data_IF_295407433860
#
_entry.id   IF_295407433860
#
_cell.length_a   1.000
_cell.length_b   1.000
_cell.length_c   1.000
_cell.angle_alpha   90.00
_cell.angle_beta   90.00
_cell.angle_gamma   90.00
#
_symmetry.space_group_name_H-M   'P 1'
#
loop_
_entity.id
_entity.type
_entity.pdbx_description
1 polymer ?
#
# COMPACT_ATOMS: atom_id res chain seq x y z
N UNK A 1 -13.96 -1.66 3.05
CA UNK A 1 -14.59 -0.87 3.98
C UNK A 1 -16.35 -1.76 4.28
N UNK A 2 -16.21 -2.32 5.38
CA UNK A 2 -17.24 -4.05 5.41
C UNK A 2 -19.20 -2.94 5.34
N UNK A 3 -19.30 -2.13 6.19
CA UNK A 3 -20.06 -1.17 6.28
C UNK A 3 -20.54 -0.77 5.31
N UNK A 4 -19.96 -0.06 4.41
CA UNK A 4 -20.47 0.58 3.03
C UNK A 4 -20.56 -0.65 1.61
N UNK A 5 -20.09 -1.17 1.83
CA UNK A 5 -20.04 -2.22 0.48
C UNK A 5 -21.34 -2.67 0.19
N UNK A 6 -22.23 -3.18 0.69
CA UNK A 6 -23.43 -2.86 0.23
C UNK A 6 -24.17 -1.78 -0.69
N UNK A 7 -24.13 -0.74 0.26
CA UNK A 7 -24.91 0.76 -0.46
C UNK A 7 -23.78 0.96 -1.76
N UNK A 8 -22.56 0.65 -1.60
CA UNK A 8 -21.91 0.74 -3.07
C UNK A 8 -22.22 0.08 -4.19
N UNK A 9 -22.59 -1.52 -3.90
CA UNK A 9 -22.52 -2.26 -4.83
C UNK A 9 -24.06 -1.93 -4.99
N UNK A 10 -25.01 -1.52 -4.58
CA UNK A 10 -26.53 -1.12 -5.02
C UNK A 10 -26.68 0.44 -5.67
N UNK A 11 -25.42 0.95 -5.50
CA UNK A 11 -25.35 2.57 -6.15
C UNK A 11 -24.63 1.98 -7.49
N UNK A 12 -23.91 1.55 -7.43
CA UNK A 12 -22.94 0.60 -8.64
C UNK A 12 -23.90 -0.31 -9.89
N UNK A 13 -24.80 -0.80 -8.79
CA UNK A 13 -25.68 -1.73 -10.14
C UNK A 13 -26.70 -1.26 -10.45
N UNK A 14 -27.11 0.52 -10.06
CA UNK A 14 -28.40 1.21 -10.37
C UNK A 14 -27.80 2.15 -11.50
N UNK A 15 -26.23 2.45 -11.31
CA UNK A 15 -25.55 3.29 -12.05
C UNK A 15 -25.65 2.85 -13.39
N UNK A 16 -24.78 1.91 -13.31
CA UNK A 16 -24.22 0.83 -14.25
C UNK A 16 -24.68 -0.16 -15.02
N UNK A 17 -26.08 -0.27 -14.68
CA UNK A 17 -26.93 -1.34 -15.00
C UNK A 17 -26.04 -2.66 -15.36
N UNK A 18 -25.35 -2.87 -14.23
CA UNK A 18 -24.36 -4.27 -14.63
C UNK A 18 -24.42 -4.76 -12.81
N UNK A 19 -24.19 -6.03 -12.72
CA UNK A 19 -23.90 -6.17 -10.99
C UNK A 19 -22.14 -6.22 -11.46
N UNK A 20 -22.06 -5.38 -10.37
CA UNK A 20 -20.59 -5.79 -9.85
C UNK A 20 -20.12 -6.93 -8.88
N UNK A 21 -18.97 -7.09 -10.02
CA UNK A 21 -18.05 -8.11 -8.99
C UNK A 21 -17.45 -7.75 -7.55
N UNK A 22 -17.54 -8.37 -6.37
CA UNK A 22 -17.11 -7.72 -5.29
C UNK A 22 -15.79 -8.83 -4.50
N UNK A 23 -14.36 -8.23 -4.98
CA UNK A 23 -13.71 -8.90 -4.15
C UNK A 23 -13.58 -9.51 -3.08
N UNK A 24 -13.85 -10.89 -2.66
CA UNK A 24 -13.90 -11.72 -1.42
C UNK A 24 -13.78 -12.84 -1.58
N UNK A 25 -14.40 -13.59 -0.22
CA UNK A 25 -13.84 -14.87 -0.21
C UNK A 25 -14.82 -15.80 -1.58
N UNK A 26 -14.30 -16.90 -2.20
CA UNK A 26 -14.94 -17.60 -3.29
C UNK A 26 -14.52 -16.81 -4.95
N UNK A 27 -14.13 -15.91 -4.70
CA UNK A 27 -13.14 -15.75 -6.32
C UNK A 27 -11.98 -15.77 -6.10
N UNK A 28 -11.75 -16.17 -7.57
CA UNK A 28 -10.69 -17.02 -7.55
C UNK A 28 -9.48 -15.81 -8.46
N UNK A 29 -8.52 -15.58 -7.79
CA UNK A 29 -7.50 -14.63 -7.50
C UNK A 29 -6.22 -15.30 -8.62
N UNK A 30 -6.03 -16.59 -8.17
CA UNK A 30 -4.55 -17.22 -8.26
C UNK A 30 -3.61 -17.08 -7.02
N UNK A 31 -3.52 -16.39 -6.35
CA UNK A 31 -2.38 -15.87 -5.73
C UNK A 31 -2.46 -16.89 -4.40
N UNK A 32 -1.35 -17.72 -4.12
CA UNK A 32 -0.89 -18.33 -2.77
C UNK A 32 -0.53 -17.93 -1.78
N UNK A 33 -1.53 -18.04 -0.71
CA UNK A 33 -0.87 -17.03 0.67
C UNK A 33 -1.05 -17.96 1.62
N UNK A 34 0.42 -17.40 2.38
CA UNK A 34 0.88 -18.50 3.29
C UNK A 34 1.15 -18.19 4.47
N UNK A 35 0.13 -17.11 5.29
CA UNK A 35 -0.40 -16.50 5.97
C UNK A 35 -0.95 -17.49 6.89
N UNK A 36 -1.20 -17.84 8.33
CA UNK A 36 -1.96 -18.19 9.32
C UNK A 36 -3.34 -18.14 9.24
N UNK A 37 -3.26 -17.07 8.88
CA UNK A 37 -5.34 -16.88 8.07
C UNK A 37 -5.33 -16.53 7.48
N UNK A 38 -5.57 -16.55 6.09
CA UNK A 38 -5.52 -15.97 5.05
C UNK A 38 -6.43 -15.10 4.48
N UNK A 39 -7.95 -15.54 4.96
CA UNK A 39 -8.92 -14.96 5.44
C UNK A 39 -9.55 -13.53 5.69
N UNK A 40 -7.57 -13.22 6.72
CA UNK A 40 -8.38 -12.15 7.43
C UNK A 40 -7.20 -11.00 6.39
N UNK A 41 -6.64 -11.26 4.64
CA UNK A 41 -6.06 -10.29 4.48
C UNK A 41 -6.78 -9.79 3.83
N UNK A 42 -6.67 -8.49 3.66
CA UNK A 42 -7.50 -7.45 3.08
C UNK A 42 -7.58 -7.58 1.75
N UNK A 43 -8.93 -7.48 1.31
CA UNK A 43 -8.92 -7.40 -0.65
C UNK A 43 -8.09 -6.94 -1.15
N UNK A 44 -7.44 -5.47 -0.85
CA UNK A 44 -6.95 -4.59 -1.83
C UNK A 44 -5.42 -5.20 -1.89
N UNK A 45 -4.87 -5.64 -0.60
CA UNK A 45 -3.71 -6.32 -0.57
C UNK A 45 -3.33 -7.64 -1.37
N UNK A 46 -4.81 -8.15 -1.26
CA UNK A 46 -4.79 -9.36 -2.22
C UNK A 46 -5.03 -8.57 -4.02
N UNK A 47 -5.27 -8.00 -4.41
CA UNK A 47 -5.56 -6.68 -5.59
C UNK A 47 -3.79 -6.70 -5.75
N UNK A 48 -3.49 -6.21 -4.98
CA UNK A 48 -2.37 -5.20 -5.33
C UNK A 48 -1.24 -6.47 -5.75
N UNK A 49 -1.37 -7.64 -5.02
CA UNK A 49 -0.36 -8.75 -5.27
C UNK A 49 -0.37 -9.42 -6.33
N UNK A 50 -1.84 -9.69 -6.70
CA UNK A 50 -2.06 -10.30 -8.25
C UNK A 50 -1.43 -8.96 -9.34
N UNK A 51 -1.38 -7.72 -9.15
CA UNK A 51 -1.26 -7.03 -9.66
C UNK A 51 0.62 -6.80 -10.14
N UNK A 52 1.08 -7.11 -8.93
CA UNK A 52 2.59 -7.02 -8.23
C UNK A 52 2.99 -8.31 -9.43
N UNK A 53 2.28 -9.58 -9.01
CA UNK A 53 3.22 -10.71 -9.26
C UNK A 53 2.69 -10.98 -11.26
N UNK A 54 2.15 -9.88 -11.77
CA UNK A 54 1.90 -10.13 -13.18
C UNK A 54 2.84 -8.74 -14.01
N UNK A 55 2.87 -8.39 -13.29
CA UNK A 55 3.40 -6.96 -13.68
C UNK A 55 5.05 -6.66 -13.59
N UNK A 56 6.04 -7.03 -12.54
CA UNK A 56 7.00 -7.10 -11.69
C UNK A 56 8.07 -8.32 -11.63
N UNK A 57 9.13 -8.19 -11.22
CA UNK A 57 10.20 -9.08 -11.13
C UNK A 57 10.07 -9.94 -9.97
N UNK A 58 9.84 -11.34 -9.20
CA UNK A 58 9.87 -11.53 -8.40
C UNK A 58 11.27 -11.65 -7.46
N UNK A 59 11.45 -11.86 -5.90
CA UNK A 59 10.95 -11.87 -5.26
C UNK A 59 10.19 -10.19 -4.93
N UNK A 60 8.89 -9.52 -4.35
CA UNK A 60 8.40 -8.33 -4.56
C UNK A 60 8.40 -8.01 -3.32
N UNK A 61 8.65 -6.99 -2.88
CA UNK A 61 8.12 -5.97 -1.97
C UNK A 61 7.19 -4.73 -2.43
N UNK A 62 5.27 -5.21 -1.85
CA UNK A 62 4.52 -3.93 -2.65
C UNK A 62 3.79 -3.07 -1.19
N UNK A 63 4.43 -1.69 -1.09
CA UNK A 63 4.35 -0.42 -0.19
C UNK A 63 3.13 0.50 -0.65
N UNK A 64 2.04 -0.13 0.05
CA UNK A 64 0.93 0.72 0.12
C UNK A 64 0.30 1.86 1.15
N UNK A 65 0.48 3.03 0.36
CA UNK A 65 0.71 4.63 1.18
C UNK A 65 -0.52 5.11 1.25
N UNK A 66 -1.30 4.55 2.03
CA UNK A 66 -2.68 5.19 2.54
C UNK A 66 -3.00 5.03 3.72
N UNK A 67 -4.46 5.77 4.40
CA UNK A 67 -4.55 5.70 6.04
C UNK A 67 -3.80 4.98 6.76
N UNK A 68 -3.58 3.62 6.87
CA UNK A 68 -2.67 2.38 7.24
C UNK A 68 -1.39 2.65 5.68
N UNK A 69 -0.33 2.76 6.27
CA UNK A 69 0.80 2.14 5.45
C UNK A 69 1.48 0.22 5.70
N UNK A 70 1.23 -0.30 4.52
CA UNK A 70 1.62 -1.69 4.73
C UNK A 70 2.74 -1.96 3.38
N UNK A 71 3.20 -3.25 3.93
CA UNK A 71 3.74 -4.01 3.08
C UNK A 71 3.57 -5.01 2.77
N UNK A 72 3.65 -5.84 2.01
CA UNK A 72 3.27 -7.09 1.18
C UNK A 72 4.44 -7.95 0.89
N UNK A 73 4.46 -9.15 1.24
CA UNK A 73 5.72 -9.87 0.44
C UNK A 73 5.25 -11.10 -0.26
N UNK A 74 6.01 -10.76 -1.50
CA UNK A 74 5.67 -12.15 -2.17
C UNK A 74 6.98 -12.56 -2.71
N UNK A 75 7.12 -14.47 -2.69
CA UNK A 75 8.43 -14.52 -2.75
C UNK A 75 8.78 -15.06 -4.22
N UNK A 76 9.63 -15.62 -4.88
CA UNK A 76 9.98 -16.38 -6.08
C UNK A 76 9.11 -17.18 -6.88
N UNK A 77 8.31 -17.58 -5.69
CA UNK A 77 7.31 -19.04 -6.22
C UNK A 77 5.83 -18.22 -6.03
N UNK A 78 6.16 -17.05 -5.87
CA UNK A 78 4.51 -15.93 -6.20
C UNK A 78 4.28 -16.61 -5.03
N UNK A 79 3.75 -16.55 -3.87
CA UNK A 79 3.14 -16.94 -3.02
C UNK A 79 3.58 -15.45 -1.94
N UNK A 80 1.95 -15.19 -1.33
CA UNK A 80 1.95 -13.82 -0.10
C UNK A 80 2.55 -14.68 0.33
N UNK A 81 3.39 -14.05 1.36
CA UNK A 81 4.22 -14.76 2.59
C UNK A 81 4.26 -14.14 3.67
N UNK A 82 3.35 -12.90 3.52
CA UNK A 82 3.08 -12.26 4.78
C UNK A 82 3.29 -10.28 4.45
N UNK A 83 3.99 -9.63 5.60
CA UNK A 83 4.15 -8.06 5.59
C UNK A 83 3.46 -7.34 6.87
N UNK A 84 3.86 -6.05 6.97
CA UNK A 84 4.08 -4.96 7.82
C UNK A 84 2.22 -4.03 7.52
N UNK A 85 2.01 -3.57 8.82
CA UNK A 85 1.64 -2.43 8.67
C UNK A 85 1.68 -1.88 9.55
N UNK A 86 1.76 -0.18 9.53
CA UNK A 86 2.08 0.80 9.95
C UNK A 86 1.02 2.12 10.19
N UNK A 87 0.99 2.91 10.93
CA UNK A 87 0.31 4.33 10.49
C UNK A 87 0.89 5.18 9.59
N UNK A 88 -0.30 5.10 9.09
CA UNK A 88 -0.08 6.19 7.39
C UNK A 88 0.30 7.71 7.98
N UNK A 89 0.97 8.11 7.23
CA UNK A 89 1.61 9.42 7.14
C UNK A 89 0.85 10.52 7.91
N UNK A 90 -0.62 11.14 7.36
CA UNK A 90 -1.70 11.55 7.64
C UNK A 90 -2.41 11.17 9.00
N UNK A 91 -2.67 9.86 9.74
CA UNK A 91 -2.69 9.16 11.27
C UNK A 91 -1.69 9.77 12.16
N UNK A 92 -0.44 9.85 11.18
CA UNK A 92 0.83 9.65 12.41
C UNK A 92 0.61 11.36 12.74
N UNK A 93 0.58 12.21 11.86
CA UNK A 93 0.67 13.36 12.00
C UNK A 93 -0.48 13.94 12.21
N UNK A 94 -1.87 13.83 12.38
CA UNK A 94 -2.77 14.06 13.35
C UNK A 94 -2.74 13.68 14.81
N UNK A 95 -2.47 12.45 14.73
CA UNK A 95 -2.13 12.08 16.24
C UNK A 95 -0.65 12.74 17.13
N UNK A 96 0.12 13.25 15.97
CA UNK A 96 0.74 14.04 17.08
C UNK A 96 0.57 15.93 17.15
N UNK A 97 0.01 16.13 16.32
CA UNK A 97 -0.55 17.73 16.00
C UNK A 97 -2.32 17.38 17.32
N UNK A 98 -2.69 16.28 17.50
CA UNK A 98 -3.90 16.44 18.56
C UNK A 98 -2.99 16.22 19.90
N UNK A 99 -1.50 15.53 20.16
CA UNK A 99 -1.02 15.41 21.68
C UNK A 99 -0.11 16.48 21.54
N UNK A 100 0.42 17.09 21.06
CA UNK A 100 1.49 18.23 21.36
C UNK A 100 0.57 19.45 21.19
N UNK A 101 0.54 20.67 22.20
CA UNK A 101 -0.29 21.44 21.71
C UNK A 101 0.42 22.52 21.28
N UNK A 102 1.27 22.75 20.83
CA UNK A 102 1.84 23.47 20.20
C UNK A 102 2.25 23.48 18.91
N UNK A 103 1.95 22.29 18.53
CA UNK A 103 2.19 22.10 16.87
C UNK A 103 1.01 22.11 15.86
N UNK A 104 0.75 22.59 15.45
CA UNK A 104 -0.46 23.00 14.43
C UNK A 104 -0.07 22.28 13.35
N UNK A 105 -1.68 21.71 12.69
CA UNK A 105 -1.58 21.33 11.10
C UNK A 105 -0.57 21.80 10.31
N UNK A 106 0.27 21.04 9.61
CA UNK A 106 0.77 21.65 8.61
C UNK A 106 0.14 20.67 6.87
N UNK A 107 0.71 20.50 6.31
CA UNK A 107 0.20 20.20 4.93
C UNK A 107 1.84 19.21 4.84
N UNK A 108 1.45 17.74 3.90
CA UNK A 108 2.42 16.99 3.77
C UNK A 108 3.46 16.97 2.28
N UNK A 109 4.32 17.54 2.86
CA UNK A 109 5.03 18.47 1.85
C UNK A 109 6.55 18.64 2.04
N UNK A 110 7.62 18.28 0.83
CA UNK A 110 8.98 17.91 1.32
C UNK A 110 9.24 19.29 1.58
N UNK A 111 10.29 19.32 2.67
CA UNK A 111 10.75 20.70 2.71
C UNK A 111 12.28 21.38 2.52
N UNK A 112 12.60 22.20 2.05
CA UNK A 112 13.32 22.96 1.56
C UNK A 112 14.81 22.00 1.65
N UNK A 113 15.27 21.69 3.42
CA UNK A 113 16.28 21.50 3.85
C UNK A 113 15.56 20.29 4.65
N UNK A 114 16.55 18.97 5.15
CA UNK A 114 16.46 18.46 5.70
C UNK A 114 16.62 18.99 6.99
N UNK A 115 17.47 19.77 7.21
CA UNK A 115 17.44 20.18 8.67
C UNK A 115 16.17 21.56 8.93
N UNK A 116 15.14 21.15 9.93
CA UNK A 116 14.43 22.87 9.50
C UNK A 116 14.77 23.69 10.32
N UNK A 117 14.55 24.69 10.30
CA UNK A 117 14.63 25.97 11.13
C UNK A 117 13.88 27.14 12.05
N UNK A 118 12.77 26.12 11.86
CA UNK A 118 11.40 27.05 12.67
C UNK A 118 10.53 25.36 12.32
N UNK A 119 9.36 25.36 13.32
CA UNK A 119 8.55 24.38 14.02
C UNK A 119 8.08 23.57 12.51
N UNK A 120 7.39 24.58 11.58
CA UNK A 120 6.67 23.95 10.21
C UNK A 120 7.25 23.44 9.75
N UNK A 121 8.94 23.75 9.53
CA UNK A 121 10.04 22.97 8.05
C UNK A 121 10.45 21.72 9.18
N UNK A 122 11.03 21.71 10.81
CA UNK A 122 10.67 20.30 11.41
C UNK A 122 9.74 19.39 11.00
N UNK A 123 8.48 19.97 11.35
CA UNK A 123 7.56 18.77 10.94
C UNK A 123 7.30 18.45 10.00
N UNK A 124 7.39 18.93 8.84
CA UNK A 124 7.03 18.61 7.72
C UNK A 124 8.55 17.61 7.41
N UNK A 125 9.76 18.40 7.52
CA UNK A 125 10.98 16.98 7.67
C UNK A 125 11.22 16.11 8.07
N UNK A 126 10.57 15.95 9.69
CA UNK A 126 10.15 14.96 10.24
C UNK A 126 9.33 13.90 9.63
N UNK A 127 7.92 14.69 8.87
CA UNK A 127 7.39 13.51 8.06
C UNK A 127 7.62 12.87 6.64
N UNK A 128 8.37 13.62 6.40
CA UNK A 128 8.90 13.19 4.74
C UNK A 128 10.22 12.36 4.83
N UNK A 129 11.67 12.76 5.83
CA UNK A 129 12.47 11.97 5.90
C UNK A 129 12.34 10.42 6.87
N UNK A 130 11.06 10.76 8.15
CA UNK A 130 11.20 9.50 9.03
C UNK A 130 10.17 8.64 8.26
N UNK A 131 9.47 8.70 6.97
CA UNK A 131 9.06 7.35 6.63
C UNK A 131 9.91 7.14 5.28
N UNK A 132 10.71 8.00 4.45
CA UNK A 132 11.37 7.70 3.29
C UNK A 132 12.74 6.57 4.27
N UNK A 133 13.26 7.57 5.23
CA UNK A 133 14.13 6.05 6.25
C UNK A 133 13.90 4.96 6.31
N UNK A 134 12.33 5.26 6.87
CA UNK A 134 11.46 3.95 7.91
C UNK A 134 11.39 2.80 6.43
N UNK A 135 11.20 3.26 5.28
CA UNK A 135 11.13 2.51 3.99
C UNK A 135 12.35 2.16 3.31
N UNK A 136 13.54 2.09 3.28
CA UNK A 136 14.85 2.07 3.34
C UNK A 136 15.23 1.01 4.09
N UNK A 137 14.85 1.82 5.25
CA UNK A 137 15.30 0.23 6.48
C UNK A 137 14.67 -0.75 6.39
N UNK A 138 13.45 -0.94 5.96
CA UNK A 138 12.32 -1.90 5.76
C UNK A 138 12.81 -2.96 4.91
N UNK A 139 12.83 -2.46 3.48
CA UNK A 139 13.67 -3.29 1.94
C UNK A 139 14.75 -3.85 3.03
N UNK A 140 15.61 -3.16 3.48
CA UNK A 140 16.86 -3.67 3.78
C UNK A 140 16.40 -4.96 4.49
N UNK A 141 15.79 -5.17 5.42
CA UNK A 141 15.21 -5.84 6.64
C UNK A 141 14.86 -7.25 5.92
N UNK A 142 14.01 -6.80 4.73
CA UNK A 142 13.19 -7.65 4.29
C UNK A 142 14.25 -8.51 3.12
N UNK A 143 14.96 -7.91 2.19
CA UNK A 143 16.40 -8.35 1.67
C UNK A 143 17.37 -9.29 2.64
N UNK A 144 17.44 -8.65 4.07
CA UNK A 144 17.97 -9.49 5.20
C UNK A 144 17.71 -11.06 5.47
N UNK A 145 16.02 -10.97 5.56
CA UNK A 145 15.43 -12.39 5.70
C UNK A 145 15.25 -13.12 4.56
N UNK A 146 15.11 -12.45 3.57
CA UNK A 146 15.00 -13.57 2.46
C UNK A 146 16.08 -13.96 1.67
N UNK A 147 17.26 -13.00 2.28
CA UNK A 147 18.92 -13.92 1.63
C UNK A 147 18.97 -13.46 0.30
N UNK A 148 17.95 -12.43 -0.18
CA UNK A 148 18.11 -11.72 -1.45
C UNK A 148 17.82 -10.73 -1.58
N UNK A 149 18.28 -9.66 -3.23
CA UNK A 149 17.52 -8.65 -3.31
C UNK A 149 16.08 -8.85 -4.29
N UNK A 150 15.49 -7.76 -3.85
CA UNK A 150 13.78 -7.78 -4.13
C UNK A 150 13.68 -6.65 -5.17
N UNK A 151 12.63 -7.26 -5.73
CA UNK A 151 10.98 -6.03 -6.45
C UNK A 151 10.76 -4.98 -5.45
N UNK A 152 10.74 -3.40 -5.40
CA UNK A 152 10.26 -2.61 -4.53
C UNK A 152 9.17 -2.15 -5.36
N UNK A 153 8.07 -2.03 -5.17
CA UNK A 153 6.88 -1.27 -5.55
C UNK A 153 6.26 -0.39 -4.82
N UNK A 154 5.86 0.73 -5.05
CA UNK A 154 4.87 1.44 -3.96
C UNK A 154 3.80 2.49 -4.66
N UNK A 155 2.53 2.05 -4.29
CA UNK A 155 1.46 2.51 -4.65
C UNK A 155 0.68 3.82 -3.45
N UNK A 156 -0.59 3.94 -3.75
CA UNK A 156 -1.31 4.85 -2.77
C UNK A 156 -1.12 5.96 -2.98
N UNK A 157 -1.99 7.24 -1.67
CA UNK A 157 -2.25 8.36 -2.44
C UNK A 157 -1.00 9.25 -1.88
N UNK A 158 -0.36 8.66 -1.01
CA UNK A 158 1.01 9.32 -0.47
C UNK A 158 2.54 9.02 -1.12
N UNK A 159 2.73 7.73 -1.64
CA UNK A 159 3.40 7.42 -2.42
C UNK A 159 4.80 8.02 -3.03
N UNK A 160 3.63 8.97 -3.98
CA UNK A 160 4.60 10.27 -5.00
C UNK A 160 5.11 11.21 -3.98
N UNK A 161 4.88 11.22 -2.85
CA UNK A 161 5.47 12.78 -1.80
C UNK A 161 6.62 12.30 -0.88
N UNK A 162 6.87 10.28 -1.06
CA UNK A 162 7.70 10.03 -0.30
C UNK A 162 8.60 9.26 -1.12
N UNK A 163 8.48 9.20 -2.04
CA UNK A 163 9.25 7.88 -3.10
C UNK A 163 10.74 8.89 -3.65
N UNK A 164 10.54 9.71 -3.74
CA UNK A 164 12.03 10.70 -4.34
C UNK A 164 12.46 10.94 -3.75
N UNK A 165 12.10 10.87 -1.85
CA UNK A 165 12.93 11.18 -0.88
C UNK A 165 14.17 9.87 -0.44
N UNK A 166 13.08 8.27 -0.70
CA UNK A 166 14.05 6.97 -0.32
C UNK A 166 15.45 7.36 -0.98
N UNK A 167 16.21 6.39 -0.77
CA UNK A 167 17.88 5.72 -0.84
C UNK A 167 17.62 4.91 -1.77
N UNK A 168 16.46 3.60 -1.62
CA UNK A 168 16.21 2.53 -2.66
C UNK A 168 15.41 2.95 -3.39
N UNK A 169 15.58 2.21 -4.59
CA UNK A 169 14.82 2.02 -5.36
C UNK A 169 13.14 1.66 -5.22
N UNK A 170 12.75 2.47 -5.95
CA UNK A 170 11.18 2.18 -5.23
C UNK A 170 10.29 2.62 -7.03
N UNK A 171 9.66 1.12 -7.36
CA UNK A 171 8.95 1.72 -8.69
C UNK A 171 7.75 2.38 -7.67
N UNK A 172 7.08 3.17 -8.57
CA UNK A 172 5.87 4.13 -8.13
C UNK A 172 4.90 3.67 -9.38
N UNK A 173 3.86 2.82 -8.94
CA UNK A 173 2.42 2.18 -9.80
C UNK A 173 1.17 3.06 -8.68
N UNK A 174 0.48 3.90 -9.66
CA UNK A 174 -0.31 4.36 -9.02
C UNK A 174 -1.68 3.98 -9.17
N UNK A 175 -1.73 2.94 -10.34
CA UNK A 175 -2.85 2.61 -10.99
C UNK A 175 -2.54 0.73 -10.17
N UNK A 176 -1.97 0.09 -9.55
CA UNK A 176 -1.57 -0.92 -9.23
C UNK A 176 -2.88 -2.06 -8.61
N UNK A 177 -3.97 -1.12 -7.83
CA UNK A 177 -4.93 -1.54 -7.38
C UNK A 177 -5.68 -1.74 -8.37
N UNK A 178 -6.30 -1.09 -9.61
CA UNK A 178 -7.12 -1.26 -10.70
C UNK A 178 -6.59 -2.29 -11.57
N UNK A 179 -5.25 -2.70 -11.57
CA UNK A 179 -4.76 -3.44 -12.50
C UNK A 179 -4.63 -4.41 -11.87
N UNK A 180 -4.82 -4.56 -10.74
CA UNK A 180 -5.07 -6.01 -10.18
C UNK A 180 -6.33 -6.08 -10.05
N UNK A 181 -7.45 -5.24 -9.63
CA UNK A 181 -8.78 -5.87 -9.87
C UNK A 181 -9.27 -6.07 -11.24
N UNK A 182 -8.65 -5.75 -12.90
CA UNK A 182 -8.70 -6.14 -13.73
C UNK A 182 -8.43 -7.54 -13.92
N UNK A 183 -6.98 -7.45 -13.59
CA UNK A 183 -6.59 -9.41 -14.15
C UNK A 183 -7.25 -10.01 -13.49
N UNK A 184 -8.02 -9.78 -11.91
CA UNK A 184 -8.84 -10.67 -11.29
C UNK A 184 -10.43 -10.90 -12.12
N UNK A 185 -11.25 -10.01 -12.41
CA UNK A 185 -12.25 -9.85 -12.73
C UNK A 185 -12.01 -10.49 -14.47
N UNK A 186 -10.86 -10.00 -14.98
CA UNK A 186 -10.73 -11.20 -16.48
C UNK A 186 -10.88 -12.48 -16.14
N UNK A 187 -10.33 -13.01 -14.85
CA UNK A 187 -10.33 -14.37 -14.70
C UNK A 187 -11.49 -15.09 -14.14
N UNK A 188 -12.59 -14.38 -13.51
CA UNK A 188 -13.69 -15.02 -13.08
C UNK A 188 -14.80 -14.29 -14.48
N UNK A 189 -14.49 -13.56 -15.34
CA UNK A 189 -15.57 -13.14 -16.02
C UNK A 189 -16.47 -14.23 -17.06
N UNK A 190 -15.42 -15.06 -17.13
CA UNK A 190 -16.01 -16.77 -17.94
C UNK A 190 -16.87 -17.12 -17.57
N UNK A 191 -17.20 -17.43 -15.58
CA UNK A 191 -18.21 -18.16 -15.06
C UNK A 191 -18.98 -17.32 -14.61
N UNK A 192 -19.48 -16.06 -15.02
CA UNK A 192 -20.62 -15.08 -15.17
C UNK A 192 -21.36 -15.31 -16.62
#
# INVERSE_FOLDING_TARGET
>A
VPQITNAVKLAAEKVLKKEPMVLGPGVKTGLNILMDNPGQLGADLVANAVAGIHEYSLPLAIIDMGTASTVSVVDEKKHYVGGMIFPGMGVSLDALTARASQLSGISIEAPKRIIGKNTIECMKSGVIYSNAAALDGIVDRIEEELGQKITVVATGGLARKIIPHCKREILLDEDLLLKGLLIIYEKNRKEL
#
